data_IF_922622991953
#
_entry.id   IF_922622991953
#
_cell.length_a   1.000
_cell.length_b   1.000
_cell.length_c   1.000
_cell.angle_alpha   90.00
_cell.angle_beta   90.00
_cell.angle_gamma   90.00
#
_symmetry.space_group_name_H-M   'P 1'
#
loop_
_entity.id
_entity.type
_entity.pdbx_description
1 polymer ?
#
# COMPACT_ATOMS: atom_id res chain seq x y z
N UNK A 1 -8.03 -2.47 -9.38
CA UNK A 1 -8.13 -2.94 -8.05
C UNK A 1 -9.12 -4.06 -8.47
N UNK A 2 -9.53 -4.97 -7.64
CA UNK A 2 -9.55 -6.55 -7.89
C UNK A 2 -8.79 -6.87 -8.67
N UNK A 3 -7.36 -7.19 -8.77
CA UNK A 3 -6.34 -7.97 -9.46
C UNK A 3 -6.18 -6.91 -10.75
N UNK A 4 -6.89 -5.96 -11.04
CA UNK A 4 -6.99 -5.06 -12.40
C UNK A 4 -8.17 -5.10 -12.63
N UNK A 5 -9.05 -5.67 -12.56
CA UNK A 5 -10.24 -5.99 -13.04
C UNK A 5 -11.56 -4.83 -12.61
N UNK A 6 -11.15 -4.18 -11.76
CA UNK A 6 -12.38 -3.01 -11.61
C UNK A 6 -11.24 -1.69 -11.65
N UNK A 7 -10.93 -0.89 -12.21
CA UNK A 7 -10.31 0.51 -12.71
C UNK A 7 -10.98 1.30 -11.41
N UNK A 8 -10.29 2.08 -11.04
CA UNK A 8 -10.44 3.22 -9.57
C UNK A 8 -11.33 3.90 -10.01
N UNK A 9 -11.57 4.50 -11.30
CA UNK A 9 -12.58 5.42 -11.97
C UNK A 9 -13.80 4.90 -11.95
N UNK A 10 -14.28 4.14 -11.74
CA UNK A 10 -15.63 3.02 -11.60
C UNK A 10 -16.12 3.20 -10.06
N UNK A 11 -15.59 3.72 -9.53
CA UNK A 11 -15.74 3.30 -7.48
C UNK A 11 -16.68 4.09 -7.36
N UNK A 12 -17.47 3.42 -6.52
CA UNK A 12 -19.05 4.44 -6.13
C UNK A 12 -17.99 5.10 -4.10
N UNK A 13 -18.32 6.29 -4.02
CA UNK A 13 -18.68 6.27 -3.05
C UNK A 13 -19.12 6.12 -1.87
N UNK A 14 -18.36 4.98 -0.93
CA UNK A 14 -18.52 4.09 0.28
C UNK A 14 -18.53 2.34 -0.88
N UNK A 15 -18.06 2.95 -1.66
CA UNK A 15 -18.27 0.90 -2.31
C UNK A 15 -16.71 0.48 -1.78
N UNK A 16 -16.91 -0.67 -1.25
CA UNK A 16 -15.86 -1.58 -0.55
C UNK A 16 -15.37 -2.53 -2.00
N UNK A 17 -14.49 -2.39 -2.53
CA UNK A 17 -13.65 -3.36 -3.00
C UNK A 17 -12.57 -3.82 -2.81
N UNK A 18 -12.56 -5.48 -2.37
CA UNK A 18 -11.62 -6.55 -1.88
C UNK A 18 -10.47 -6.76 -2.99
N UNK A 19 -9.76 -6.17 -2.60
CA UNK A 19 -8.34 -6.96 -3.63
C UNK A 19 -7.10 -7.30 -2.93
N UNK A 20 -6.23 -9.00 -3.32
CA UNK A 20 -5.28 -9.09 -2.45
C UNK A 20 -4.20 -8.60 -3.57
N UNK A 21 -3.08 -7.88 -2.54
CA UNK A 21 -1.94 -7.79 -3.38
C UNK A 21 -0.61 -8.38 -2.84
N UNK A 22 0.60 -8.96 -3.82
CA UNK A 22 1.52 -9.97 -3.16
C UNK A 22 2.54 -8.83 -3.57
N UNK A 23 2.88 -9.19 -2.23
CA UNK A 23 4.68 -8.44 -2.30
C UNK A 23 5.89 -9.22 -2.78
N UNK A 24 6.24 -9.47 -3.68
CA UNK A 24 7.65 -10.40 -3.68
C UNK A 24 9.12 -9.70 -2.91
N UNK A 25 9.09 -10.20 -2.31
CA UNK A 25 10.61 -9.75 -1.71
C UNK A 25 12.11 -10.60 -1.96
N UNK A 26 12.54 -9.56 -2.20
CA UNK A 26 14.00 -10.13 -2.89
C UNK A 26 14.49 -11.15 -1.62
N UNK A 27 15.60 -11.87 -2.52
CA UNK A 27 15.99 -13.11 -1.36
C UNK A 27 17.41 -12.33 -0.54
N UNK A 28 18.13 -11.27 -1.03
CA UNK A 28 18.80 -10.91 -0.04
C UNK A 28 18.10 -9.82 -0.01
N UNK A 29 17.27 -9.08 1.14
CA UNK A 29 16.59 -8.73 1.48
C UNK A 29 17.02 -8.81 2.86
N UNK A 30 17.32 -7.52 3.93
CA UNK A 30 18.25 -7.42 5.17
C UNK A 30 17.23 -8.23 6.43
N UNK A 31 17.35 -8.72 7.31
CA UNK A 31 16.34 -8.88 8.03
C UNK A 31 16.20 -8.05 9.43
N UNK A 32 15.40 -7.40 9.75
CA UNK A 32 14.47 -6.51 10.63
C UNK A 32 13.48 -5.99 10.45
N UNK A 33 13.25 -4.65 10.81
CA UNK A 33 11.26 -4.20 10.60
C UNK A 33 11.52 -3.50 9.82
N UNK A 34 10.62 -3.52 8.99
CA UNK A 34 9.60 -3.39 8.01
C UNK A 34 8.52 -2.24 8.40
N UNK A 35 8.57 -1.13 7.76
CA UNK A 35 7.38 -0.96 7.18
C UNK A 35 6.11 -1.27 6.54
N UNK A 36 4.86 -1.46 6.39
CA UNK A 36 4.46 -1.79 5.03
C UNK A 36 3.42 -0.78 4.89
N UNK A 37 3.63 0.34 3.92
CA UNK A 37 2.64 1.64 3.63
C UNK A 37 1.86 1.43 2.75
N UNK A 38 0.69 2.34 1.94
CA UNK A 38 0.05 2.30 0.80
C UNK A 38 -0.07 3.38 1.02
N UNK A 39 -0.30 3.96 -0.62
CA UNK A 39 -0.80 5.08 -1.25
C UNK A 39 -1.63 5.30 -2.36
N UNK A 40 -1.77 5.79 -2.66
CA UNK A 40 -2.69 6.30 -3.89
C UNK A 40 -2.15 7.39 -4.71
N UNK A 41 -1.62 7.68 -5.64
CA UNK A 41 -1.13 8.63 -6.86
C UNK A 41 -1.90 8.92 -7.89
N UNK A 42 -1.62 10.47 -8.75
CA UNK A 42 -1.93 10.36 -9.68
C UNK A 42 -1.07 10.64 -10.47
N UNK A 43 -1.18 9.71 -11.67
CA UNK A 43 0.05 8.41 -13.10
C UNK A 43 0.22 9.58 -13.56
N UNK A 44 -0.65 10.91 -14.02
CA UNK A 44 -0.12 12.17 -14.54
C UNK A 44 1.32 12.30 -14.04
N UNK A 45 1.09 13.38 -12.49
CA UNK A 45 2.01 14.05 -11.80
C UNK A 45 2.83 13.10 -10.96
N UNK A 46 2.61 11.88 -11.09
CA UNK A 46 3.62 11.27 -10.09
C UNK A 46 3.60 11.18 -8.94
N UNK A 47 2.45 12.03 -8.18
CA UNK A 47 2.23 12.50 -6.76
C UNK A 47 1.26 12.11 -5.77
N UNK A 48 1.43 11.62 -4.87
CA UNK A 48 0.77 11.31 -3.81
C UNK A 48 -0.68 11.58 -3.30
N UNK A 49 -1.46 11.44 -3.91
CA UNK A 49 -2.88 12.24 -3.06
C UNK A 49 -2.95 12.04 -1.46
N UNK A 50 -3.55 13.19 -1.01
CA UNK A 50 -3.90 13.31 0.45
C UNK A 50 -4.58 12.08 1.22
N UNK A 51 -4.40 11.59 2.03
CA UNK A 51 -4.88 10.34 2.42
C UNK A 51 -5.87 11.01 3.82
N UNK A 52 -7.20 10.52 4.05
CA UNK A 52 -7.70 10.56 5.19
C UNK A 52 -8.48 9.34 5.49
N UNK A 53 -9.13 9.58 7.01
CA UNK A 53 -9.36 8.69 7.62
C UNK A 53 -8.81 7.33 8.66
N UNK A 54 -7.21 7.08 8.49
CA UNK A 54 -6.42 6.15 8.78
C UNK A 54 -5.53 6.83 10.01
N UNK A 55 -5.06 5.32 11.08
CA UNK A 55 -4.67 5.45 12.19
C UNK A 55 -3.47 6.33 12.18
N UNK A 56 -2.69 6.39 11.19
CA UNK A 56 -1.44 6.73 11.22
C UNK A 56 -0.60 7.01 9.34
N UNK A 57 -0.38 8.27 9.60
CA UNK A 57 0.28 9.18 8.12
C UNK A 57 1.81 9.09 8.28
N UNK A 58 1.97 8.59 7.35
CA UNK A 58 3.42 9.49 6.83
C UNK A 58 3.70 10.34 5.78
N UNK A 59 4.57 10.63 5.80
CA UNK A 59 6.05 11.73 5.62
C UNK A 59 5.27 11.28 3.83
N UNK A 60 4.43 12.68 2.87
CA UNK A 60 4.31 12.56 1.34
C UNK A 60 3.37 11.10 1.18
N UNK A 61 2.22 11.58 1.83
CA UNK A 61 0.70 11.32 2.22
C UNK A 61 1.19 9.43 1.62
N UNK A 62 1.39 9.22 2.47
CA UNK A 62 1.43 7.57 2.91
C UNK A 62 0.75 7.05 3.83
N UNK A 63 -0.04 6.05 3.72
CA UNK A 63 -0.66 4.97 5.15
C UNK A 63 0.02 4.25 5.40
N UNK A 64 0.39 4.04 6.67
CA UNK A 64 0.74 3.11 7.49
C UNK A 64 -0.34 1.88 7.75
N UNK A 65 0.51 0.82 6.98
CA UNK A 65 -0.77 -0.34 7.37
C UNK A 65 -0.44 -1.23 8.39
N UNK A 66 1.22 -1.49 8.67
CA UNK A 66 1.72 -2.32 9.59
C UNK A 66 3.05 -1.96 9.37
N UNK A 67 3.52 -2.79 10.85
CA UNK A 67 4.91 -3.20 10.69
C UNK A 67 5.40 -4.35 10.56
N UNK A 68 6.51 -4.96 10.06
CA UNK A 68 6.58 -6.47 9.89
C UNK A 68 7.98 -6.81 10.51
N UNK A 69 8.29 -7.83 10.95
CA UNK A 69 9.76 -8.51 11.69
C UNK A 69 10.18 -9.54 10.15
N UNK A 70 11.14 -9.16 9.87
CA UNK A 70 11.85 -10.34 8.63
C UNK A 70 12.71 -10.83 9.08
N UNK A 71 12.63 -11.96 9.69
CA UNK A 71 13.80 -12.82 10.28
C UNK A 71 14.68 -14.01 9.14
N UNK A 72 15.64 -13.95 9.52
CA UNK A 72 16.41 -14.75 8.18
C UNK A 72 15.78 -16.44 8.80
N UNK A 73 15.94 -16.89 7.83
CA UNK A 73 15.06 -18.62 8.16
C UNK A 73 16.73 -18.98 8.29
N UNK A 74 16.45 -20.03 8.98
CA UNK A 74 17.60 -20.94 9.55
C UNK A 74 17.86 -22.16 8.40
#
# INVERSE_FOLDING_TARGET
PRLGFSPMSRWEPGEVIADRQEIKLDADIPPGRYRVVMGVYDPATVTNLPTSGGDSYLPGDRLLLTEIELVQSE
#
